data_IF_869834728201
#
_entry.id   IF_869834728201
#
_cell.length_a   1.000
_cell.length_b   1.000
_cell.length_c   1.000
_cell.angle_alpha   90.00
_cell.angle_beta   90.00
_cell.angle_gamma   90.00
#
_symmetry.space_group_name_H-M   'P 1'
#
loop_
_entity.id
_entity.type
_entity.pdbx_description
1 polymer ?
#
# COMPACT_ATOMS: atom_id res chain seq x y z
N UNK A 1 18.45 -10.51 19.07
CA UNK A 1 17.26 -10.14 19.58
C UNK A 1 16.45 -11.28 18.51
N UNK A 2 15.66 -11.87 19.24
CA UNK A 2 14.97 -13.13 18.44
C UNK A 2 13.50 -12.34 17.44
N UNK A 3 13.94 -13.11 16.33
CA UNK A 3 12.65 -12.24 15.44
C UNK A 3 11.52 -13.14 15.58
N UNK A 4 10.45 -12.85 15.46
CA UNK A 4 8.69 -13.21 15.81
C UNK A 4 8.53 -14.04 14.39
N UNK A 5 7.95 -15.29 14.50
CA UNK A 5 8.00 -16.29 13.93
C UNK A 5 6.40 -15.60 12.75
N UNK A 6 5.70 -16.07 11.90
CA UNK A 6 4.79 -16.47 11.75
C UNK A 6 4.52 -17.60 10.66
N UNK A 7 3.02 -17.90 10.36
CA UNK A 7 3.11 -19.18 9.16
C UNK A 7 2.76 -17.86 7.75
N UNK A 8 3.36 -17.73 6.83
CA UNK A 8 3.42 -17.36 5.47
C UNK A 8 3.26 -17.75 4.24
N UNK A 9 3.04 -17.24 3.47
CA UNK A 9 3.25 -18.13 2.17
C UNK A 9 4.60 -17.75 1.37
N UNK A 10 5.51 -18.54 1.22
CA UNK A 10 6.58 -18.18 0.71
C UNK A 10 5.95 -18.69 -0.99
N UNK A 11 6.54 -18.13 -1.79
CA UNK A 11 6.66 -17.92 -3.34
C UNK A 11 7.79 -18.58 -3.70
N UNK A 12 7.62 -18.75 -4.95
CA UNK A 12 8.58 -19.29 -5.96
C UNK A 12 10.26 -18.32 -6.02
N UNK A 13 9.63 -17.06 -6.30
CA UNK A 13 10.82 -16.12 -5.74
C UNK A 13 11.78 -15.74 -4.81
N UNK A 14 10.87 -17.10 -3.60
CA UNK A 14 11.47 -16.47 -2.30
C UNK A 14 10.62 -15.34 -1.65
N UNK A 15 9.70 -14.02 -1.77
CA UNK A 15 9.32 -13.24 -0.80
C UNK A 15 8.11 -14.02 -0.33
N UNK A 16 7.87 -13.33 0.61
CA UNK A 16 6.57 -13.53 1.64
C UNK A 16 5.51 -12.88 1.69
N UNK A 17 4.34 -13.79 1.15
CA UNK A 17 2.91 -13.40 1.65
C UNK A 17 2.13 -13.53 2.57
N UNK A 18 1.52 -12.98 3.19
CA UNK A 18 0.59 -13.09 4.31
C UNK A 18 -1.12 -13.19 4.11
N UNK A 19 -1.53 -13.29 2.46
CA UNK A 19 -2.50 -13.36 2.06
C UNK A 19 -2.26 -14.62 0.87
N UNK A 20 -3.68 -15.17 0.30
CA UNK A 20 -3.01 -15.83 -0.65
C UNK A 20 -4.32 -16.36 -2.29
N UNK A 21 -4.30 -14.33 -2.41
CA UNK A 21 -5.72 -14.35 -3.27
C UNK A 21 -5.19 -14.72 -4.78
N UNK A 22 -6.95 -15.41 -5.64
CA UNK A 22 -6.56 -15.30 -6.89
C UNK A 22 -7.31 -14.50 -7.22
N UNK A 23 -6.35 -13.17 -8.79
CA UNK A 23 -6.75 -12.63 -9.03
C UNK A 23 -7.27 -12.68 -10.39
N UNK A 24 -8.86 -11.53 -10.57
CA UNK A 24 -9.25 -11.60 -11.69
C UNK A 24 -8.82 -10.12 -12.08
N UNK A 25 -7.80 -10.33 -13.20
CA UNK A 25 -7.00 -8.56 -13.02
C UNK A 25 -7.83 -8.11 -14.70
N UNK A 26 -8.33 -6.64 -14.64
CA UNK A 26 -8.74 -6.46 -16.20
C UNK A 26 -7.08 -5.73 -16.27
N UNK A 27 -6.85 -5.70 -17.68
CA UNK A 27 -6.07 -4.84 -18.09
C UNK A 27 -6.36 -3.41 -18.54
N UNK A 28 -8.04 -3.29 -18.73
CA UNK A 28 -8.20 -1.78 -19.02
C UNK A 28 -9.76 -1.69 -18.45
N UNK A 29 -10.58 -0.55 -18.59
CA UNK A 29 -11.62 -0.29 -18.23
C UNK A 29 -12.81 -1.18 -18.87
N UNK A 30 -12.75 -1.25 -19.81
CA UNK A 30 -13.58 -2.16 -20.53
C UNK A 30 -13.59 -3.76 -20.93
N UNK A 31 -12.59 -4.14 -19.74
CA UNK A 31 -12.49 -4.99 -19.79
C UNK A 31 -13.03 -6.07 -18.06
N UNK A 32 -13.35 -4.87 -17.48
CA UNK A 32 -14.05 -4.80 -15.72
C UNK A 32 -15.19 -6.01 -15.71
N UNK A 33 -16.11 -5.84 -17.09
CA UNK A 33 -17.55 -6.48 -16.48
C UNK A 33 -16.76 -7.78 -16.94
N UNK A 34 -16.39 -8.63 -17.78
CA UNK A 34 -15.62 -9.77 -17.70
C UNK A 34 -15.10 -10.37 -16.62
N UNK A 35 -14.15 -9.81 -15.92
CA UNK A 35 -13.62 -10.12 -14.68
C UNK A 35 -14.33 -10.35 -13.42
N UNK A 36 -15.43 -9.24 -13.67
CA UNK A 36 -16.31 -9.18 -12.70
C UNK A 36 -17.31 -10.36 -12.70
N UNK A 37 -17.65 -10.47 -14.07
CA UNK A 37 -18.71 -11.69 -14.39
C UNK A 37 -17.99 -13.55 -13.97
N UNK A 38 -16.09 -12.99 -13.92
CA UNK A 38 -15.46 -14.23 -13.91
C UNK A 38 -15.64 -14.59 -12.22
N UNK A 39 -15.11 -13.56 -11.59
CA UNK A 39 -15.40 -13.61 -9.91
C UNK A 39 -16.51 -13.66 -9.68
N UNK A 40 -17.62 -13.38 -10.04
CA UNK A 40 -19.42 -14.00 -9.59
C UNK A 40 -19.13 -15.37 -9.79
N UNK A 41 -18.98 -16.11 -11.07
CA UNK A 41 -18.73 -17.29 -11.30
C UNK A 41 -18.09 -18.17 -10.39
N UNK A 42 -16.77 -17.91 -10.14
CA UNK A 42 -15.85 -18.71 -9.24
C UNK A 42 -15.94 -17.95 -7.74
N UNK A 43 -15.69 -18.93 -6.75
CA UNK A 43 -15.68 -18.39 -5.40
C UNK A 43 -14.50 -18.57 -5.35
N UNK A 44 -13.52 -17.86 -4.45
CA UNK A 44 -12.30 -17.51 -3.42
C UNK A 44 -11.41 -16.71 -4.58
N UNK A 45 -11.70 -16.31 -5.58
CA UNK A 45 -11.07 -14.91 -6.50
C UNK A 45 -11.85 -13.82 -6.92
N UNK A 46 -10.92 -12.75 -6.65
CA UNK A 46 -11.20 -11.44 -6.80
C UNK A 46 -10.93 -10.77 -8.28
N UNK A 47 -12.13 -10.14 -8.36
CA UNK A 47 -11.48 -9.00 -9.58
C UNK A 47 -11.29 -7.85 -8.69
N UNK A 48 -10.49 -7.10 -9.76
CA UNK A 48 -9.93 -5.58 -9.41
C UNK A 48 -10.15 -4.70 -10.35
N UNK A 49 -11.73 -4.26 -10.37
CA UNK A 49 -12.04 -3.10 -11.37
C UNK A 49 -11.43 -1.78 -11.66
N UNK A 50 -10.77 -1.21 -12.59
CA UNK A 50 -10.53 0.49 -12.31
C UNK A 50 -10.60 1.06 -13.95
N UNK A 51 -10.47 2.56 -13.60
CA UNK A 51 -10.89 3.65 -15.04
C UNK A 51 -9.75 3.60 -15.58
N UNK A 52 -8.64 2.99 -16.10
CA UNK A 52 -7.79 3.48 -16.56
C UNK A 52 -7.05 1.99 -17.62
N UNK A 53 -5.93 2.26 -18.64
CA UNK A 53 -5.38 1.07 -19.40
C UNK A 53 -5.76 1.48 -21.17
N UNK A 54 -6.50 2.23 -20.87
CA UNK A 54 -6.27 3.06 -22.08
C UNK A 54 -5.67 4.34 -22.73
N UNK A 55 -5.29 4.51 -24.04
CA UNK A 55 -4.83 6.01 -24.61
C UNK A 55 -4.07 6.54 -23.54
N UNK A 56 -2.89 6.16 -22.79
CA UNK A 56 -2.02 6.35 -21.84
C UNK A 56 -0.62 6.32 -22.78
N UNK A 57 0.17 7.02 -22.19
CA UNK A 57 1.64 7.21 -23.25
C UNK A 57 2.76 7.65 -22.05
N UNK A 58 4.08 7.70 -22.49
CA UNK A 58 4.98 7.94 -21.91
C UNK A 58 4.99 7.28 -20.34
N UNK A 59 5.57 8.05 -19.66
CA UNK A 59 5.98 7.89 -18.17
C UNK A 59 4.42 7.61 -17.63
N UNK A 60 2.75 8.05 -17.98
CA UNK A 60 1.81 7.26 -17.53
C UNK A 60 1.25 6.10 -17.84
N UNK A 61 1.72 5.40 -19.11
CA UNK A 61 1.99 4.43 -19.46
C UNK A 61 2.42 3.12 -18.25
N UNK A 62 4.23 3.70 -18.46
CA UNK A 62 4.40 3.18 -17.83
C UNK A 62 4.08 3.03 -16.18
N UNK A 63 4.15 3.63 -15.53
CA UNK A 63 3.60 3.42 -14.62
C UNK A 63 2.29 2.95 -13.96
N UNK A 64 1.14 3.40 -15.34
CA UNK A 64 0.12 1.97 -15.57
C UNK A 64 0.47 0.73 -15.22
N UNK A 65 1.22 0.29 -16.66
CA UNK A 65 2.04 -0.76 -16.61
C UNK A 65 2.98 -1.74 -14.95
N UNK A 66 3.30 -0.40 -14.32
CA UNK A 66 4.46 -0.83 -13.61
C UNK A 66 3.41 -1.11 -12.20
N UNK A 67 1.91 -0.57 -12.01
CA UNK A 67 0.75 -0.35 -10.75
C UNK A 67 0.00 -1.85 -11.27
N UNK A 68 0.13 -2.31 -12.61
CA UNK A 68 -1.02 -3.64 -12.49
C UNK A 68 0.09 -4.63 -12.72
N UNK A 69 1.41 -4.53 -13.17
CA UNK A 69 1.99 -5.76 -13.15
C UNK A 69 2.80 -5.87 -11.69
N UNK A 70 3.14 -5.36 -10.89
CA UNK A 70 3.21 -4.91 -9.80
C UNK A 70 2.04 -5.75 -8.82
N UNK A 71 1.17 -5.38 -9.01
CA UNK A 71 -0.03 -5.81 -8.23
C UNK A 71 -0.50 -7.40 -8.30
N UNK A 72 0.02 -7.78 -9.88
CA UNK A 72 -0.01 -9.08 -9.92
C UNK A 72 1.24 -9.78 -9.61
N UNK A 73 2.06 -9.20 -9.27
CA UNK A 73 3.77 -9.91 -8.42
C UNK A 73 3.31 -9.94 -7.13
N UNK A 74 2.75 -8.92 -6.82
CA UNK A 74 2.63 -8.77 -5.23
C UNK A 74 2.58 -10.30 -4.57
N UNK A 75 3.12 -10.41 -3.40
CA UNK A 75 3.11 -12.47 -2.51
C UNK A 75 1.98 -12.33 -1.67
N UNK A 76 0.93 -11.03 -1.45
CA UNK A 76 -0.37 -11.50 -1.64
C UNK A 76 -1.31 -12.29 -2.44
N UNK A 77 -0.41 -12.40 -3.83
CA UNK A 77 -1.59 -12.73 -4.53
C UNK A 77 -0.32 -14.58 -4.97
N UNK A 78 -1.49 -15.36 -5.32
CA UNK A 78 -0.72 -16.49 -5.51
C UNK A 78 -0.85 -16.70 -6.94
N UNK A 79 -1.83 -16.37 -7.77
CA UNK A 79 -2.21 -16.57 -9.03
C UNK A 79 -3.34 -15.10 -9.93
N UNK A 80 -3.08 -15.18 -10.88
CA UNK A 80 -3.47 -14.28 -11.69
C UNK A 80 -4.08 -14.52 -13.21
N UNK A 81 -5.57 -14.33 -13.33
CA UNK A 81 -6.12 -14.13 -14.89
C UNK A 81 -5.97 -12.78 -14.96
N UNK A 82 -5.41 -12.38 -16.03
CA UNK A 82 -5.61 -11.57 -17.10
C UNK A 82 -6.72 -11.32 -18.10
N UNK A 83 -7.56 -10.23 -18.23
CA UNK A 83 -8.23 -10.38 -19.06
C UNK A 83 -8.41 -8.81 -19.85
N UNK A 84 -8.26 -8.61 -20.90
CA UNK A 84 -7.49 -7.33 -21.63
C UNK A 84 -8.70 -7.29 -23.10
N UNK A 85 -8.64 -6.35 -23.84
CA UNK A 85 -9.43 -6.38 -25.37
C UNK A 85 -8.37 -7.19 -26.07
N UNK A 86 -7.46 -6.83 -25.78
CA UNK A 86 -6.15 -7.24 -27.54
C UNK A 86 -5.49 -8.09 -26.74
N UNK A 87 -4.76 -8.81 -27.13
CA UNK A 87 -3.95 -10.07 -27.06
C UNK A 87 -2.39 -8.93 -26.59
N UNK A 88 -1.81 -8.31 -27.33
CA UNK A 88 -0.24 -7.57 -27.20
C UNK A 88 -0.09 -7.46 -25.93
N UNK A 89 -1.29 -6.46 -25.53
CA UNK A 89 -1.29 -5.56 -24.42
C UNK A 89 -1.28 -6.81 -23.01
N UNK A 90 -2.75 -7.64 -23.03
CA UNK A 90 -2.44 -8.51 -22.53
C UNK A 90 -1.39 -9.08 -22.04
N UNK A 91 -0.73 -10.14 -22.93
CA UNK A 91 0.61 -10.57 -22.97
C UNK A 91 1.62 -9.86 -21.94
N UNK A 92 1.98 -8.62 -22.33
CA UNK A 92 2.59 -7.55 -21.61
C UNK A 92 2.64 -7.84 -20.11
N UNK A 93 1.12 -7.92 -19.62
CA UNK A 93 1.10 -8.08 -18.24
C UNK A 93 1.12 -9.30 -17.71
N UNK A 94 1.13 -10.65 -18.42
CA UNK A 94 1.38 -11.28 -18.41
C UNK A 94 3.18 -12.35 -18.36
N UNK A 95 3.54 -11.37 -19.06
CA UNK A 95 4.66 -11.66 -18.76
C UNK A 95 5.79 -10.91 -17.75
N UNK A 96 5.15 -10.47 -17.80
CA UNK A 96 5.41 -9.08 -16.47
C UNK A 96 5.66 -9.63 -14.81
N UNK A 97 4.11 -10.45 -15.29
CA UNK A 97 3.74 -11.11 -13.59
C UNK A 97 4.54 -12.77 -13.94
N UNK A 98 4.73 -12.83 -14.56
CA UNK A 98 5.24 -14.97 -14.70
C UNK A 98 6.70 -14.16 -14.25
N UNK A 99 7.66 -13.29 -14.57
CA UNK A 99 8.68 -12.99 -14.05
C UNK A 99 9.34 -13.37 -12.50
N UNK A 100 7.52 -13.53 -11.62
CA UNK A 100 7.93 -14.04 -10.54
C UNK A 100 8.02 -15.62 -10.37
N UNK A 101 7.49 -16.34 -11.47
CA UNK A 101 7.35 -17.54 -11.14
C UNK A 101 5.74 -18.10 -11.22
N UNK A 102 4.90 -17.43 -10.20
CA UNK A 102 3.37 -17.77 -10.09
C UNK A 102 2.63 -17.80 -11.40
N UNK A 103 1.80 -18.73 -11.24
CA UNK A 103 0.72 -19.09 -12.35
C UNK A 103 -0.33 -17.97 -12.82
N UNK A 104 -0.13 -17.61 -14.13
CA UNK A 104 -0.68 -16.06 -14.60
C UNK A 104 -1.29 -16.47 -16.32
N UNK A 105 -2.17 -16.58 -16.12
CA UNK A 105 -2.45 -16.76 -17.71
C UNK A 105 -3.53 -15.05 -18.38
N UNK A 106 -3.61 -15.26 -19.54
CA UNK A 106 -4.00 -13.88 -19.89
C UNK A 106 -5.37 -14.13 -21.39
N UNK A 107 -6.32 -13.71 -21.05
CA UNK A 107 -7.31 -13.66 -22.15
C UNK A 107 -7.77 -12.71 -23.03
N UNK A 108 -7.96 -12.73 -24.39
CA UNK A 108 -8.58 -11.23 -24.66
C UNK A 108 -10.03 -11.73 -25.35
N UNK A 109 -10.73 -10.01 -25.17
CA UNK A 109 -12.10 -10.18 -25.36
C UNK A 109 -12.14 -10.13 -26.85
N UNK A 110 -11.37 -8.79 -27.69
CA UNK A 110 -11.30 -9.19 -29.71
C UNK A 110 -11.67 -10.44 -29.60
N UNK A 111 -11.97 -10.98 -30.79
CA UNK A 111 -12.40 -12.17 -31.56
C UNK A 111 -13.22 -13.15 -30.80
N UNK A 112 -13.25 -12.99 -29.38
CA UNK A 112 -13.75 -14.02 -28.73
C UNK A 112 -15.49 -13.94 -28.42
N UNK A 113 -15.40 -12.22 -27.92
CA UNK A 113 -16.69 -11.98 -27.26
C UNK A 113 -16.80 -12.29 -25.37
N UNK A 114 -17.73 -11.58 -25.24
CA UNK A 114 -17.61 -11.69 -23.60
C UNK A 114 -17.73 -13.18 -23.04
N UNK A 115 -18.87 -13.60 -23.69
CA UNK A 115 -19.45 -14.96 -23.01
C UNK A 115 -18.44 -16.49 -23.61
N UNK A 116 -17.95 -16.14 -24.29
CA UNK A 116 -16.31 -17.39 -25.08
C UNK A 116 -15.60 -16.86 -24.09
N UNK A 117 -14.99 -15.66 -23.86
CA UNK A 117 -13.64 -15.04 -22.27
C UNK A 117 -14.06 -15.84 -21.29
N UNK A 118 -15.11 -15.15 -21.02
CA UNK A 118 -15.84 -15.49 -19.70
C UNK A 118 -15.92 -17.00 -19.31
N UNK A 119 -16.43 -17.51 -19.76
CA UNK A 119 -15.99 -19.27 -19.86
C UNK A 119 -14.66 -19.63 -20.05
N UNK A 120 -14.02 -19.45 -20.51
CA UNK A 120 -12.81 -19.71 -21.16
C UNK A 120 -11.78 -19.41 -19.38
N UNK A 121 -12.22 -18.06 -18.90
CA UNK A 121 -11.60 -17.36 -18.08
C UNK A 121 -11.90 -17.99 -16.72
N UNK A 122 -13.17 -18.36 -16.55
CA UNK A 122 -13.82 -19.13 -15.30
C UNK A 122 -12.99 -20.16 -15.04
N UNK A 123 -12.92 -21.35 -16.22
CA UNK A 123 -12.25 -22.78 -16.49
C UNK A 123 -10.77 -22.55 -15.67
N UNK A 124 -10.18 -21.66 -16.66
CA UNK A 124 -8.74 -21.08 -15.90
C UNK A 124 -8.71 -21.27 -14.06
N UNK A 125 -9.53 -19.98 -14.18
CA UNK A 125 -9.54 -19.45 -12.61
C UNK A 125 -9.88 -20.34 -11.37
N UNK A 126 -10.77 -21.35 -11.95
CA UNK A 126 -10.95 -22.64 -11.16
C UNK A 126 -9.89 -23.45 -10.57
N UNK A 127 -9.33 -23.83 -11.83
CA UNK A 127 -7.98 -24.60 -11.34
C UNK A 127 -6.88 -23.81 -10.54
N UNK A 128 -6.65 -22.51 -10.89
CA UNK A 128 -5.80 -21.61 -9.94
C UNK A 128 -6.60 -21.34 -8.22
N UNK A 129 -8.04 -21.43 -8.10
CA UNK A 129 -8.41 -21.53 -6.88
C UNK A 129 -7.93 -23.42 -6.07
N UNK A 130 -8.29 -24.16 -6.93
CA UNK A 130 -7.90 -25.47 -6.67
C UNK A 130 -6.63 -25.30 -6.47
N UNK A 131 -5.36 -25.22 -6.86
CA UNK A 131 -4.29 -24.96 -6.66
C UNK A 131 -3.96 -23.98 -5.48
N UNK A 132 -4.46 -22.57 -5.22
CA UNK A 132 -3.79 -22.10 -4.39
C UNK A 132 -4.34 -22.38 -3.08
N UNK A 133 -5.40 -22.94 -3.19
CA UNK A 133 -6.01 -23.70 -1.74
C UNK A 133 -5.08 -25.04 -1.39
N UNK A 134 -4.59 -25.37 -2.04
CA UNK A 134 -3.62 -26.76 -1.37
C UNK A 134 -2.36 -26.12 -1.21
N UNK A 135 -1.94 -24.98 -1.35
CA UNK A 135 -0.69 -24.23 -0.62
C UNK A 135 -0.46 -24.53 0.73
N UNK A 136 0.25 -24.84 1.68
CA UNK A 136 0.51 -24.69 3.02
C UNK A 136 0.71 -23.66 3.19
N UNK A 137 0.90 -22.99 4.30
CA UNK A 137 1.57 -22.04 5.26
C UNK A 137 2.94 -22.30 6.15
N UNK A 138 3.81 -21.50 5.37
CA UNK A 138 5.06 -22.05 5.78
C UNK A 138 5.58 -21.30 6.94
N UNK A 139 6.49 -21.52 8.04
CA UNK A 139 7.50 -20.88 9.05
C UNK A 139 8.33 -20.01 8.14
N UNK A 140 7.92 -18.60 8.75
CA UNK A 140 8.25 -17.27 8.09
C UNK A 140 8.90 -16.44 9.79
N UNK A 141 10.15 -15.73 9.43
CA UNK A 141 10.16 -14.21 10.16
C UNK A 141 9.66 -12.89 10.07
N UNK A 142 9.43 -12.34 10.66
CA UNK A 142 8.93 -10.57 10.29
C UNK A 142 9.95 -10.04 9.65
N UNK A 143 11.46 -10.42 9.68
CA UNK A 143 12.32 -9.86 8.53
C UNK A 143 12.18 -10.07 7.38
N UNK A 144 11.16 -10.82 6.78
CA UNK A 144 11.06 -11.48 5.58
C UNK A 144 10.33 -10.60 4.92
N UNK A 145 9.63 -9.89 5.81
CA UNK A 145 8.30 -8.78 5.63
C UNK A 145 8.75 -8.11 4.44
N UNK A 146 7.95 -6.77 3.96
CA UNK A 146 7.66 -5.46 3.37
C UNK A 146 6.39 -4.96 3.76
N UNK A 147 6.83 -4.44 4.52
CA UNK A 147 5.28 -3.45 5.31
C UNK A 147 5.64 -2.14 4.68
N UNK A 148 4.69 -1.33 4.66
CA UNK A 148 4.50 -0.03 3.89
C UNK A 148 3.52 0.47 5.89
N UNK A 149 3.87 2.22 5.39
CA UNK A 149 3.18 3.04 6.15
C UNK A 149 2.52 4.29 5.49
N UNK A 150 1.45 4.57 5.65
CA UNK A 150 1.12 6.20 5.74
C UNK A 150 0.07 6.60 6.87
N UNK A 151 -0.18 8.04 6.91
CA UNK A 151 -1.33 8.59 7.67
C UNK A 151 -2.36 8.82 7.06
N UNK A 152 -3.35 9.27 7.71
CA UNK A 152 -4.72 9.59 6.61
C UNK A 152 -5.61 10.30 7.92
N UNK A 153 -6.10 11.68 7.87
CA UNK A 153 -7.09 12.16 8.33
C UNK A 153 -6.63 12.42 9.93
N UNK A 154 -4.94 12.92 9.71
CA UNK A 154 -4.45 13.41 10.86
C UNK A 154 -5.02 14.23 11.55
N UNK A 155 -4.83 14.38 13.12
CA UNK A 155 -5.52 15.25 13.86
C UNK A 155 -4.09 15.46 14.36
N UNK A 156 -4.36 16.41 16.29
CA UNK A 156 -3.10 16.75 17.10
C UNK A 156 -2.49 15.49 17.70
N UNK A 157 -3.48 14.21 17.66
CA UNK A 157 -3.04 12.98 18.70
C UNK A 157 -1.88 11.97 17.53
N UNK A 158 -2.26 12.29 16.45
CA UNK A 158 -1.56 12.02 15.52
C UNK A 158 -0.09 12.16 15.49
N UNK A 159 0.54 13.24 15.40
CA UNK A 159 1.75 13.32 15.80
C UNK A 159 2.52 13.28 16.98
N UNK A 160 1.92 13.19 18.26
CA UNK A 160 1.91 13.05 19.12
C UNK A 160 1.97 11.41 19.93
N UNK A 161 1.04 10.62 18.97
CA UNK A 161 1.07 8.91 19.75
C UNK A 161 1.27 8.02 18.49
N UNK A 162 0.15 8.08 17.50
CA UNK A 162 -0.19 7.15 16.30
C UNK A 162 1.19 6.97 15.52
N UNK A 163 1.75 8.04 14.90
CA UNK A 163 2.58 8.29 14.41
C UNK A 163 4.16 7.76 15.04
N UNK A 164 4.21 8.13 16.37
CA UNK A 164 5.56 7.76 16.89
C UNK A 164 5.94 6.06 17.20
N UNK A 165 4.46 5.61 18.06
CA UNK A 165 3.92 4.34 17.41
C UNK A 165 4.14 3.47 16.47
N UNK A 166 4.14 4.02 14.98
CA UNK A 166 4.68 3.71 13.96
C UNK A 166 6.14 4.18 14.07
N UNK A 167 6.66 4.70 14.03
CA UNK A 167 8.02 5.15 14.35
C UNK A 167 8.73 3.92 14.78
N UNK A 168 8.52 3.75 16.40
CA UNK A 168 8.95 2.49 16.99
C UNK A 168 9.43 1.28 16.11
N UNK A 169 8.02 0.82 15.77
CA UNK A 169 7.53 -0.41 15.09
C UNK A 169 8.86 -0.34 13.65
N UNK A 170 8.80 0.89 12.86
CA UNK A 170 9.65 0.94 11.50
C UNK A 170 10.84 0.93 12.38
N UNK A 171 11.95 0.92 13.40
CA UNK A 171 13.31 0.75 14.12
C UNK A 171 13.00 -0.37 14.30
N UNK A 172 12.43 -1.23 14.83
CA UNK A 172 12.26 -2.68 15.12
C UNK A 172 12.06 -3.46 14.35
N UNK A 173 11.67 -3.14 13.44
CA UNK A 173 11.48 -4.38 11.80
C UNK A 173 12.68 -3.92 10.76
N UNK A 174 13.24 -2.45 11.14
CA UNK A 174 15.17 -2.70 10.34
C UNK A 174 15.43 -3.33 11.08
N UNK A 175 15.60 -2.92 12.27
CA UNK A 175 16.77 -3.46 13.31
C UNK A 175 16.63 -5.06 12.91
N UNK A 176 15.58 -5.62 12.85
CA UNK A 176 15.59 -6.95 12.35
C UNK A 176 15.83 -7.46 10.61
N UNK A 177 16.16 -6.34 10.35
CA UNK A 177 16.16 -6.93 9.04
C UNK A 177 15.14 -6.82 7.87
N UNK A 178 13.71 -6.44 8.38
CA UNK A 178 12.59 -5.88 7.31
C UNK A 178 13.17 -5.22 6.22
N UNK A 179 12.16 -4.92 5.24
CA UNK A 179 12.21 -3.75 4.37
C UNK A 179 10.93 -3.26 4.92
N UNK A 180 10.78 -1.65 5.11
CA UNK A 180 9.99 -0.78 5.25
C UNK A 180 9.90 0.30 4.09
N UNK A 181 8.65 0.63 4.28
CA UNK A 181 8.58 1.91 3.29
C UNK A 181 7.58 3.01 3.48
N UNK A 182 8.16 4.09 3.71
CA UNK A 182 7.10 5.67 3.25
C UNK A 182 7.14 6.63 2.57
N UNK A 183 6.18 7.33 2.56
CA UNK A 183 6.04 8.43 1.69
C UNK A 183 5.12 9.86 1.60
N UNK A 184 4.22 9.94 0.64
CA UNK A 184 2.98 11.09 1.53
C UNK A 184 3.95 12.58 0.60
N UNK A 185 4.44 12.68 -0.19
CA UNK A 185 5.19 13.87 -0.94
C UNK A 185 5.01 15.31 -0.24
N UNK A 186 3.79 15.42 -0.61
CA UNK A 186 3.16 17.04 -0.27
C UNK A 186 3.00 16.79 1.14
N UNK A 187 2.91 15.69 1.93
CA UNK A 187 2.69 16.02 3.52
C UNK A 187 3.84 16.04 4.16
N UNK A 188 5.04 16.16 3.65
CA UNK A 188 6.32 16.66 3.79
C UNK A 188 6.44 17.83 3.85
N UNK A 189 5.61 18.65 3.32
CA UNK A 189 6.04 20.44 3.02
C UNK A 189 5.77 20.91 4.44
N UNK A 190 6.86 21.79 4.79
CA UNK A 190 7.25 22.07 6.05
C UNK A 190 8.14 21.16 6.88
N UNK A 191 8.69 20.26 6.56
CA UNK A 191 9.76 19.24 7.25
C UNK A 191 10.84 18.54 6.02
N UNK A 192 10.44 19.40 4.71
CA UNK A 192 11.24 18.88 4.20
C UNK A 192 12.95 18.87 4.03
N UNK A 193 13.76 19.72 4.54
CA UNK A 193 14.78 19.85 4.77
C UNK A 193 15.23 18.96 5.93
N UNK A 194 14.21 18.51 7.10
CA UNK A 194 14.46 18.08 7.95
C UNK A 194 14.42 16.26 7.41
N UNK A 195 13.92 15.81 6.66
CA UNK A 195 13.31 14.95 5.89
C UNK A 195 14.64 14.49 5.04
N UNK A 196 15.07 15.15 4.49
CA UNK A 196 16.61 15.34 4.08
C UNK A 196 17.91 14.53 4.45
N UNK A 197 17.87 14.67 5.82
CA UNK A 197 18.92 14.71 6.89
C UNK A 197 18.55 13.33 7.16
N UNK A 198 17.45 12.77 7.29
CA UNK A 198 17.16 11.41 7.38
C UNK A 198 17.37 10.21 6.13
N UNK A 199 18.21 10.77 4.99
CA UNK A 199 18.72 9.79 4.55
C UNK A 199 19.75 9.46 4.80
N UNK A 200 20.12 8.01 4.35
CA UNK A 200 21.07 6.95 4.83
C UNK A 200 22.86 8.08 4.52
N UNK A 201 22.72 8.65 3.62
CA UNK A 201 23.65 9.37 3.04
C UNK A 201 23.45 11.13 2.43
N UNK A 202 24.16 11.86 2.12
CA UNK A 202 23.91 12.72 1.60
C UNK A 202 22.97 12.85 0.27
N UNK A 203 23.36 11.88 -0.64
CA UNK A 203 23.16 11.61 -2.14
C UNK A 203 22.20 11.66 -2.16
N UNK A 204 21.47 10.31 -1.18
CA UNK A 204 19.90 9.51 -0.95
C UNK A 204 19.10 11.04 -0.18
N UNK A 205 19.58 11.93 0.61
CA UNK A 205 18.93 13.32 1.19
C UNK A 205 18.86 14.01 -0.11
N UNK A 206 19.62 14.31 -1.44
CA UNK A 206 19.29 15.23 -2.26
C UNK A 206 18.44 14.44 -3.59
N UNK A 207 18.40 12.98 -3.57
CA UNK A 207 17.37 12.46 -4.23
C UNK A 207 15.83 12.65 -3.62
N UNK A 208 15.82 12.28 -2.42
CA UNK A 208 14.53 12.78 -2.17
C UNK A 208 14.47 14.50 -2.31
N UNK A 209 15.21 15.31 -2.04
CA UNK A 209 14.56 16.58 -2.36
C UNK A 209 14.54 16.79 -3.82
N UNK A 210 15.33 15.94 -4.93
CA UNK A 210 14.70 16.30 -6.15
C UNK A 210 13.00 15.92 -6.69
N UNK A 211 13.41 14.53 -5.83
CA UNK A 211 11.65 14.44 -5.66
C UNK A 211 10.50 15.21 -5.70
N UNK A 212 10.56 15.64 -4.02
CA UNK A 212 10.66 16.65 -3.47
C UNK A 212 10.27 17.85 -3.62
N UNK A 213 10.79 18.44 -4.32
CA UNK A 213 10.83 19.62 -5.46
C UNK A 213 9.98 19.47 -6.75
N UNK A 214 10.05 18.20 -7.10
CA UNK A 214 9.79 18.04 -8.79
C UNK A 214 7.46 18.10 -8.41
N UNK A 215 8.04 17.63 -7.50
CA UNK A 215 6.15 17.63 -7.05
C UNK A 215 5.72 18.67 -6.46
N UNK A 216 6.16 19.38 -5.69
CA UNK A 216 5.96 20.38 -5.38
C UNK A 216 6.00 21.79 -6.16
N UNK A 217 6.94 21.95 -7.21
CA UNK A 217 6.86 22.54 -8.81
C UNK A 217 5.37 22.06 -9.25
N UNK A 218 5.11 21.08 -9.44
CA UNK A 218 3.70 20.27 -9.90
C UNK A 218 2.36 21.08 -9.45
N UNK A 219 2.18 21.29 -7.76
CA UNK A 219 1.34 21.90 -7.05
C UNK A 219 1.27 23.08 -7.95
N UNK A 220 2.51 23.55 -7.50
CA UNK A 220 2.37 25.24 -7.16
C UNK A 220 2.32 25.93 -9.26
N UNK A 221 2.44 25.25 -9.99
CA UNK A 221 1.96 25.28 -11.37
C UNK A 221 0.65 25.03 -11.50
N UNK A 222 -0.32 24.07 -11.05
CA UNK A 222 -1.72 24.12 -11.05
C UNK A 222 -2.38 24.55 -10.07
N UNK A 223 -1.93 24.98 -8.71
CA UNK A 223 -2.99 25.38 -7.60
C UNK A 223 -3.79 26.25 -7.58
N UNK A 224 -4.95 26.37 -7.53
CA UNK A 224 -5.85 27.56 -8.07
C UNK A 224 -5.86 28.02 -6.34
N UNK A 225 -5.59 27.45 -5.27
CA UNK A 225 -5.32 28.46 -3.74
C UNK A 225 -3.93 28.04 -3.63
N UNK A 226 -3.60 28.66 -2.46
CA UNK A 226 -2.31 27.82 -1.70
C UNK A 226 -2.00 26.50 -1.01
N UNK A 227 -0.94 25.88 -0.91
CA UNK A 227 -1.56 24.65 -0.48
C UNK A 227 -1.13 24.42 0.70
N UNK A 228 -0.82 25.65 1.36
CA UNK A 228 -1.06 26.04 3.09
C UNK A 228 -2.55 26.24 3.27
N UNK A 229 -3.35 26.68 2.54
CA UNK A 229 -4.64 26.79 2.51
C UNK A 229 -5.35 25.60 2.16
N UNK A 230 -4.97 24.84 1.45
CA UNK A 230 -5.70 22.85 1.18
C UNK A 230 -5.13 22.54 1.92
N UNK A 231 -3.97 22.19 3.45
CA UNK A 231 -3.57 21.92 3.50
C UNK A 231 -2.89 22.38 4.71
N UNK A 232 -3.21 22.37 6.31
CA UNK A 232 -4.07 21.16 6.51
C UNK A 232 -5.70 21.17 6.02
N UNK A 233 -5.78 19.67 5.69
CA UNK A 233 -7.19 20.30 5.01
C UNK A 233 -8.24 20.99 6.21
N UNK A 234 -9.48 20.60 6.05
CA UNK A 234 -10.65 21.13 7.09
C UNK A 234 -10.69 20.17 7.75
N UNK A 235 -10.36 18.97 7.77
CA UNK A 235 -10.61 17.81 8.66
C UNK A 235 -9.60 17.87 9.43
N UNK A 236 -8.02 18.27 9.07
CA UNK A 236 -7.11 18.05 10.27
C UNK A 236 -7.30 19.33 11.11
N UNK A 237 -7.74 20.83 10.76
CA UNK A 237 -8.28 22.31 11.26
C UNK A 237 -9.00 21.29 12.35
N UNK A 238 -9.86 20.62 12.18
CA UNK A 238 -10.92 20.42 12.65
C UNK A 238 -10.78 19.24 14.03
N UNK A 239 -9.11 18.68 14.05
CA UNK A 239 -8.67 17.88 14.69
C UNK A 239 -7.25 18.19 15.52
N UNK A 240 -7.36 19.70 15.19
CA UNK A 240 -6.20 20.86 16.07
C UNK A 240 -5.14 20.83 15.62
N UNK A 241 -4.87 20.53 14.56
CA UNK A 241 -3.40 20.54 13.82
C UNK A 241 -3.88 22.55 13.20
N UNK A 242 -2.57 23.47 13.41
CA UNK A 242 -2.59 24.67 13.62
C UNK A 242 -1.98 25.03 12.09
N UNK A 243 -1.23 24.42 11.69
CA UNK A 243 0.01 25.00 10.46
C UNK A 243 0.44 23.61 9.72
N UNK A 244 1.10 23.39 8.43
CA UNK A 244 1.60 22.50 7.31
C UNK A 244 2.82 22.06 8.30
N UNK A 245 3.47 22.68 8.55
CA UNK A 245 5.51 22.56 9.54
C UNK A 245 4.61 21.50 10.78
N UNK A 246 3.66 21.88 11.52
CA UNK A 246 3.48 20.55 12.77
C UNK A 246 2.73 19.19 11.75
N UNK A 247 2.04 19.44 10.73
CA UNK A 247 1.50 18.33 10.17
C UNK A 247 2.82 17.29 10.10
N UNK A 248 3.32 18.23 8.71
CA UNK A 248 4.48 17.64 8.55
C UNK A 248 5.78 17.03 9.79
N UNK A 249 5.91 17.54 10.29
CA UNK A 249 6.67 17.07 11.89
C UNK A 249 5.86 16.03 12.55
N UNK A 250 5.21 15.63 12.49
CA UNK A 250 4.52 14.61 13.18
C UNK A 250 4.02 13.53 12.03
N UNK A 251 3.82 13.71 10.56
CA UNK A 251 4.31 13.04 9.66
C UNK A 251 5.47 11.91 9.49
N UNK A 252 6.53 13.24 9.79
CA UNK A 252 8.14 12.56 9.57
C UNK A 252 7.65 11.32 11.14
N UNK A 253 7.05 11.67 12.31
CA UNK A 253 7.68 11.39 13.20
C UNK A 253 7.36 8.99 12.95
N UNK A 254 6.61 8.48 11.63
CA UNK A 254 6.13 7.51 11.32
C UNK A 254 7.87 6.54 11.19
N UNK A 255 8.93 7.44 10.91
CA UNK A 255 9.72 6.40 10.69
C UNK A 255 11.12 6.67 11.67
N UNK A 256 10.38 7.04 12.94
CA UNK A 256 11.11 6.86 13.88
C UNK A 256 12.43 7.81 14.17
N UNK A 257 13.16 7.60 14.98
CA UNK A 257 14.02 8.69 15.20
C UNK A 257 15.78 7.77 14.87
N UNK A 258 15.88 6.84 15.00
CA UNK A 258 17.06 6.29 14.86
C UNK A 258 17.47 5.18 13.63
N UNK A 259 16.55 5.00 12.28
CA UNK A 259 16.50 4.79 11.36
C UNK A 259 16.58 5.73 10.10
N UNK A 260 17.62 6.01 9.17
CA UNK A 260 17.67 6.64 8.10
C UNK A 260 17.33 5.99 6.91
N UNK A 261 16.19 6.65 5.98
CA UNK A 261 15.78 5.93 4.61
C UNK A 261 16.91 5.40 3.82
N UNK A 262 17.18 4.37 3.36
CA UNK A 262 18.08 4.10 2.06
C UNK A 262 18.40 4.30 0.65
N UNK A 263 17.02 4.93 0.17
CA UNK A 263 16.87 4.80 -0.98
C UNK A 263 15.20 5.77 -1.50
N UNK A 264 15.26 6.22 -2.52
CA UNK A 264 14.37 6.77 -3.47
C UNK A 264 13.57 6.03 -4.12
N UNK A 265 11.89 5.67 -4.31
CA UNK A 265 11.43 4.99 -5.30
C UNK A 265 10.69 5.13 -5.89
N UNK A 266 10.76 5.57 -7.59
CA UNK A 266 9.76 6.03 -8.25
C UNK A 266 8.34 5.18 -7.72
N UNK A 267 6.69 6.04 -8.14
CA UNK A 267 5.37 5.58 -7.85
C UNK A 267 5.65 3.71 -7.92
N UNK A 268 5.24 2.76 -7.53
CA UNK A 268 5.27 1.51 -7.43
C UNK A 268 6.27 0.70 -8.12
N UNK A 269 7.73 1.46 -7.36
CA UNK A 269 9.19 0.42 -7.89
C UNK A 269 8.91 0.05 -6.96
N UNK A 270 9.19 -1.53 -6.75
CA UNK A 270 10.04 -2.01 -5.61
C UNK A 270 11.31 -1.86 -5.44
N UNK A 271 11.41 -1.95 -3.78
CA UNK A 271 13.01 -2.32 -3.34
C UNK A 271 13.84 -2.99 -3.21
N UNK A 272 14.85 -2.38 -3.52
CA UNK A 272 16.33 -3.53 -4.20
C UNK A 272 16.59 -3.90 -3.06
N UNK A 273 16.47 -3.93 -1.67
CA UNK A 273 17.17 -4.54 -0.45
C UNK A 273 16.45 -4.13 0.86
N UNK A 274 16.82 -4.74 1.77
CA UNK A 274 16.50 -5.06 3.31
C UNK A 274 16.60 -3.06 3.60
N UNK A 275 16.04 -2.65 4.67
CA UNK A 275 15.91 -1.09 5.19
C UNK A 275 14.62 -0.75 4.96
N UNK A 276 14.76 0.75 5.51
CA UNK A 276 13.96 2.05 5.22
C UNK A 276 13.48 2.57 3.94
N UNK A 277 12.96 2.35 3.19
CA UNK A 277 13.00 3.09 1.30
C UNK A 277 11.71 4.45 1.85
N UNK A 278 11.93 5.22 1.04
CA UNK A 278 10.85 6.53 0.60
C UNK A 278 10.65 5.90 -0.67
N UNK A 279 9.14 6.20 -0.66
CA UNK A 279 8.59 6.33 -2.18
C UNK A 279 7.47 7.35 -2.45
N UNK A 280 7.92 7.66 -3.42
CA UNK A 280 7.02 9.40 -4.27
C UNK A 280 5.75 8.26 -4.27
N UNK A 281 4.69 9.53 -3.53
CA UNK A 281 3.57 9.07 -3.83
C UNK A 281 2.89 10.32 -3.22
N UNK A 282 1.34 10.20 -3.78
CA UNK A 282 0.32 10.77 -3.35
C UNK A 282 0.04 10.88 -2.11
N UNK A 283 -0.40 12.02 -1.39
CA UNK A 283 -1.35 11.66 0.20
C UNK A 283 -2.61 11.29 -0.19
N UNK A 284 -3.31 10.85 -1.21
CA UNK A 284 -4.15 10.47 -1.23
C UNK A 284 -4.15 8.67 -0.64
N UNK A 285 -5.16 8.80 0.06
CA UNK A 285 -4.98 7.27 1.04
C UNK A 285 -5.38 6.18 0.09
N UNK A 286 -5.71 5.95 -0.75
CA UNK A 286 -6.47 5.14 -2.01
C UNK A 286 -5.21 4.85 -2.45
N UNK A 287 -4.31 5.63 -3.39
CA UNK A 287 -3.57 5.95 -4.64
C UNK A 287 -2.79 5.25 -4.09
N UNK A 288 -1.87 6.22 -2.91
CA UNK A 288 -0.30 5.58 -2.38
C UNK A 288 -0.25 4.34 -2.10
N UNK A 289 -1.68 3.16 -0.94
CA UNK A 289 -1.39 2.24 -0.95
C UNK A 289 -1.58 1.42 -1.75
N UNK A 290 -2.39 1.82 -3.27
CA UNK A 290 -2.37 0.81 -4.38
C UNK A 290 -0.80 0.68 -4.62
N UNK A 291 -0.03 2.16 -4.76
CA UNK A 291 1.43 2.39 -5.26
C UNK A 291 2.38 1.18 -4.05
N UNK A 292 2.48 0.98 -3.19
CA UNK A 292 3.31 0.11 -2.00
C UNK A 292 2.25 -1.01 -2.30
N UNK A 293 0.89 -1.44 -2.56
CA UNK A 293 0.83 -2.85 -2.69
C UNK A 293 1.29 -3.35 -4.32
N UNK A 294 1.51 -2.45 -5.22
CA UNK A 294 2.05 -2.82 -6.23
C UNK A 294 3.15 -2.94 -6.30
N UNK A 295 4.24 -2.32 -5.24
CA UNK A 295 5.84 -2.61 -5.31
C UNK A 295 5.90 -3.93 -4.41
N UNK A 296 4.54 -4.38 -3.48
CA UNK A 296 4.91 -5.31 -3.54
C UNK A 296 5.13 -5.85 -1.78
N UNK A 297 4.30 -4.86 -0.89
CA UNK A 297 3.99 -4.80 0.49
C UNK A 297 3.06 -5.12 0.58
N UNK A 298 2.85 -5.69 1.73
CA UNK A 298 2.58 -7.62 2.01
C UNK A 298 1.52 -7.04 3.54
N UNK A 299 2.02 -5.91 4.23
CA UNK A 299 0.97 -5.31 5.63
C UNK A 299 1.32 -3.99 5.42
N UNK A 300 0.32 -2.71 5.30
CA UNK A 300 -0.12 -1.57 5.75
C UNK A 300 -0.10 -1.07 7.08
N UNK A 301 0.30 0.06 7.69
CA UNK A 301 0.08 0.42 8.54
C UNK A 301 -0.56 1.56 8.14
N UNK A 302 -1.53 2.20 8.83
CA UNK A 302 -2.04 3.40 9.24
C UNK A 302 -2.60 3.77 9.99
N UNK A 303 -1.67 5.11 10.56
CA UNK A 303 -2.36 5.65 11.92
C UNK A 303 -3.54 6.81 10.64
N UNK A 304 -4.54 7.07 12.28
CA UNK A 304 -5.91 7.89 11.67
C UNK A 304 -6.25 8.92 12.98
N UNK A 305 -6.12 9.94 12.78
CA UNK A 305 -6.52 11.04 13.71
C UNK A 305 -8.00 10.25 13.94
N UNK A 306 -8.76 11.09 12.63
CA UNK A 306 -10.49 10.96 12.74
C UNK A 306 -11.16 9.73 12.31
N UNK A 307 -10.29 8.66 11.83
CA UNK A 307 -11.12 7.57 11.46
C UNK A 307 -11.21 6.88 10.09
N UNK A 308 -10.16 7.64 9.30
CA UNK A 308 -10.54 7.59 8.22
C UNK A 308 -9.98 5.69 7.66
N UNK A 309 -11.71 5.50 6.89
CA UNK A 309 -11.81 3.95 6.55
C UNK A 309 -11.09 3.50 5.53
N UNK A 310 -10.14 3.52 4.58
CA UNK A 310 -9.68 3.48 3.20
C UNK A 310 -9.00 1.44 4.13
N UNK A 311 -9.53 0.70 2.61
CA UNK A 311 -8.61 -0.56 2.83
C UNK A 311 -7.90 -0.61 1.85
N UNK A 312 -7.92 -1.53 1.32
CA UNK A 312 -6.71 -2.24 -0.21
C UNK A 312 -7.52 -3.42 -0.66
N UNK A 313 -7.66 -3.74 -1.78
CA UNK A 313 -8.22 -5.09 -2.39
C UNK A 313 -7.38 -6.35 -2.00
N UNK A 314 -5.55 -6.04 -1.71
CA UNK A 314 -4.45 -7.06 -1.52
C UNK A 314 -3.65 -6.63 -0.87
N UNK A 315 -3.44 -5.26 0.41
CA UNK A 315 -2.81 -5.18 1.22
C UNK A 315 -3.66 -4.96 2.62
N UNK A 316 -3.55 -6.13 3.27
CA UNK A 316 -3.84 -5.70 4.72
C UNK A 316 -3.78 -4.47 5.10
N UNK A 317 -4.66 -3.46 6.07
CA UNK A 317 -4.50 -2.30 5.93
C UNK A 317 -4.88 -2.01 7.58
N UNK A 318 -3.80 -2.31 8.36
CA UNK A 318 -3.89 -2.46 10.07
C UNK A 318 -3.90 -1.03 10.42
N UNK A 319 -4.87 -0.50 10.92
CA UNK A 319 -5.70 0.72 11.63
C UNK A 319 -5.19 0.96 12.83
N UNK A 320 -4.69 2.32 13.33
CA UNK A 320 -4.44 2.63 15.06
C UNK A 320 -4.59 3.77 15.02
N UNK A 321 -5.37 4.08 16.47
CA UNK A 321 -5.42 5.70 17.08
C UNK A 321 -5.18 5.86 17.99
N UNK A 322 -4.43 7.08 18.49
CA UNK A 322 -4.12 8.13 19.53
C UNK A 322 -5.83 8.59 20.03
N UNK A 323 -6.21 9.37 19.02
CA UNK A 323 -7.75 9.72 19.52
C UNK A 323 -8.37 9.18 20.18
N UNK A 324 -8.99 9.14 21.54
CA UNK A 324 -10.09 8.92 22.37
C UNK A 324 -11.16 8.69 21.81
N UNK A 325 -11.75 9.82 21.17
CA UNK A 325 -12.89 9.61 20.39
C UNK A 325 -13.53 8.98 19.41
N UNK A 326 -12.00 8.76 18.55
CA UNK A 326 -12.06 8.01 17.13
C UNK A 326 -11.96 6.83 17.76
N UNK A 327 -11.38 5.82 18.69
CA UNK A 327 -11.37 4.79 19.38
C UNK A 327 -12.39 4.56 20.07
N UNK A 328 -13.15 5.24 20.78
CA UNK A 328 -14.35 4.82 21.32
C UNK A 328 -15.53 5.29 20.25
N UNK A 329 -15.69 5.74 19.42
CA UNK A 329 -16.73 6.15 18.06
C UNK A 329 -17.04 4.88 16.99
N UNK A 330 -15.80 4.74 16.48
CA UNK A 330 -15.01 4.09 15.34
C UNK A 330 -14.65 2.90 15.52
N UNK A 331 -14.25 1.92 16.98
CA UNK A 331 -14.23 0.92 17.24
C UNK A 331 -13.93 -0.15 16.02
N UNK A 332 -14.91 -0.06 15.20
CA UNK A 332 -15.23 -1.56 14.24
C UNK A 332 -14.04 -1.00 13.20
N UNK A 333 -13.63 0.13 13.22
CA UNK A 333 -12.21 0.16 11.87
C UNK A 333 -11.58 0.47 12.46
N UNK A 334 -10.39 0.03 13.89
CA UNK A 334 -9.94 0.25 14.94
C UNK A 334 -9.03 -0.79 15.20
N UNK A 335 -7.98 -1.40 14.69
CA UNK A 335 -7.20 -2.46 14.86
C UNK A 335 -6.55 -2.49 16.23
N UNK A 336 -6.08 -1.24 16.29
CA UNK A 336 -5.55 -0.77 17.72
C UNK A 336 -5.45 0.74 18.03
N UNK A 337 -6.28 0.80 19.27
CA UNK A 337 -5.95 1.92 20.46
C UNK A 337 -4.99 1.67 20.86
N UNK A 338 -4.09 3.51 21.09
CA UNK A 338 -2.94 3.46 21.76
C UNK A 338 -3.18 4.99 22.39
N UNK A 339 -4.47 4.89 22.27
CA UNK A 339 -4.93 6.23 23.49
C UNK A 339 -4.37 6.58 24.78
N UNK A 340 -4.05 5.64 25.40
CA UNK A 340 -3.59 5.05 26.39
C UNK A 340 -2.18 6.23 26.61
N UNK A 341 -1.17 6.34 25.61
CA UNK A 341 -0.36 7.09 25.74
C UNK A 341 -0.76 8.47 26.41
N UNK A 342 -1.69 8.87 25.86
CA UNK A 342 -2.20 10.46 26.09
C UNK A 342 -2.35 10.89 27.29
N UNK A 343 -2.37 9.95 27.88
CA UNK A 343 -2.68 9.81 29.19
C UNK A 343 -1.75 9.58 30.22
N UNK A 344 -0.57 8.81 29.82
CA UNK A 344 0.57 8.54 30.22
C UNK A 344 0.76 6.99 31.02
N UNK A 345 -0.62 6.26 30.40
CA UNK A 345 -1.04 4.74 30.87
C UNK A 345 -0.41 4.20 30.32
N UNK A 346 0.07 4.30 28.64
CA UNK A 346 1.11 3.49 28.08
C UNK A 346 2.57 4.15 27.38
N UNK A 347 3.48 3.67 27.36
CA UNK A 347 4.91 3.91 26.77
C UNK A 347 4.77 3.80 25.04
N UNK A 348 5.50 4.79 24.27
CA UNK A 348 5.79 4.84 23.12
C UNK A 348 6.09 3.34 22.77
N UNK A 349 6.99 2.27 23.90
CA UNK A 349 7.50 1.64 23.23
C UNK A 349 7.06 0.34 23.49
N UNK A 350 6.07 0.45 24.59
CA UNK A 350 5.29 -0.61 24.74
C UNK A 350 3.58 -0.28 23.40
N UNK A 351 2.89 0.71 23.12
CA UNK A 351 2.37 0.82 22.02
C UNK A 351 3.04 0.35 20.78
N UNK A 352 3.84 0.61 20.88
CA UNK A 352 5.27 -0.37 19.70
C UNK A 352 5.53 -1.83 19.54
N UNK A 353 5.16 -2.18 20.86
CA UNK A 353 4.85 -3.98 20.92
C UNK A 353 4.01 -4.06 20.59
N UNK A 354 3.18 -3.41 21.21
CA UNK A 354 1.36 -3.85 21.19
C UNK A 354 1.07 -3.93 19.07
N UNK A 355 1.77 -2.58 18.11
CA UNK A 355 1.86 -2.59 17.19
C UNK A 355 2.48 -3.92 15.66
N UNK A 356 3.47 -4.28 16.59
CA UNK A 356 4.26 -5.36 16.31
C UNK A 356 4.03 -6.79 16.43
N UNK A 357 3.14 -6.88 17.54
CA UNK A 357 2.27 -7.96 17.94
C UNK A 357 0.96 -7.97 17.34
N UNK A 358 0.55 -6.87 16.80
CA UNK A 358 -0.84 -6.49 15.45
C UNK A 358 -0.52 -6.89 14.00
N UNK A 359 0.91 -6.54 13.87
CA UNK A 359 1.17 -7.28 12.60
C UNK A 359 1.45 -8.84 12.75
N UNK A 360 2.39 -9.53 13.66
CA UNK A 360 2.24 -10.67 13.67
C UNK A 360 0.75 -11.63 13.75
N UNK A 361 -0.32 -11.08 14.64
CA UNK A 361 -1.47 -11.39 14.14
C UNK A 361 -1.74 -11.64 13.14
N UNK A 362 -1.81 -10.32 12.40
CA UNK A 362 -2.39 -10.15 10.76
C UNK A 362 -1.67 -10.58 9.72
N UNK A 363 -0.32 -10.72 9.98
CA UNK A 363 0.67 -12.11 9.10
C UNK A 363 0.19 -13.54 9.62
N UNK A 364 -0.17 -13.44 10.67
CA UNK A 364 -1.10 -15.06 11.32
C UNK A 364 -2.13 -15.13 10.78
N UNK A 365 -2.90 -14.62 9.80
CA UNK A 365 -4.31 -14.60 9.13
C UNK A 365 -5.44 -14.21 9.84
N UNK A 366 -5.07 -13.09 11.34
CA UNK A 366 -6.36 -12.53 11.62
C UNK A 366 -6.59 -11.23 10.39
N UNK A 367 -7.60 -11.17 9.96
CA UNK A 367 -8.09 -10.19 9.48
C UNK A 367 -8.19 -8.81 9.76
N UNK A 368 -7.11 -7.78 9.31
CA UNK A 368 -7.83 -6.58 10.20
C UNK A 368 -9.30 -5.94 9.84
N UNK A 369 -10.02 -5.05 9.77
CA UNK A 369 -10.91 -4.26 10.29
C UNK A 369 -11.25 -3.81 9.27
N UNK A 370 -10.38 -3.41 8.23
CA UNK A 370 -10.82 -3.50 6.99
C UNK A 370 -11.08 -4.46 5.84
N UNK A 371 -10.85 -5.50 6.09
CA UNK A 371 -10.72 -6.60 5.28
C UNK A 371 -11.67 -7.73 5.81
N UNK A 372 -11.79 -7.34 7.32
CA UNK A 372 -13.74 -8.18 7.77
C UNK A 372 -14.60 -7.11 7.33
N UNK A 373 -14.54 -5.99 7.22
CA UNK A 373 -15.52 -4.83 6.54
C UNK A 373 -15.51 -4.47 5.13
N UNK A 374 -14.58 -5.56 4.10
CA UNK A 374 -15.09 -5.32 3.07
C UNK A 374 -14.28 -4.05 2.55
N UNK A 375 -13.46 -3.30 2.58
CA UNK A 375 -12.98 -2.09 1.85
C UNK A 375 -11.84 -2.52 1.20
N UNK A 376 -11.91 -2.53 -0.19
CA UNK A 376 -11.03 -2.88 -1.01
C UNK A 376 -10.85 -1.87 -1.82
N UNK A 377 -10.37 -0.50 -1.57
CA UNK A 377 -10.09 0.55 -2.77
C UNK A 377 -9.16 0.27 -3.32
N UNK A 378 -8.94 0.53 -5.07
CA UNK A 378 -7.91 0.35 -5.63
C UNK A 378 -7.80 1.86 -6.93
N UNK A 379 -7.03 2.72 -6.45
CA UNK A 379 -6.38 3.89 -7.33
C UNK A 379 -5.45 3.82 -7.71
N UNK A 380 -5.11 3.67 -9.04
CA UNK A 380 -4.62 4.10 -9.72
C UNK A 380 -4.02 5.62 -9.74
N UNK A 381 -3.12 5.81 -9.94
CA UNK A 381 -1.69 7.40 -10.61
C UNK A 381 -2.47 7.76 -11.86
N UNK A 382 -2.82 8.35 -11.86
CA UNK A 382 -2.88 9.05 -13.53
C UNK A 382 -2.08 10.57 -13.58
N UNK A 383 -1.05 11.00 -14.19
CA UNK A 383 -0.26 11.77 -14.69
C UNK A 383 -0.89 13.07 -15.57
N UNK A 384 -1.14 12.08 -16.64
CA UNK A 384 -1.79 12.92 -18.15
C UNK A 384 -3.20 12.58 -18.19
N UNK A 385 -3.36 13.90 -19.11
CA UNK A 385 -5.28 13.59 -19.64
C UNK A 385 -4.76 12.30 -20.79
N UNK A 386 -5.74 11.43 -21.21
CA UNK A 386 -5.13 10.44 -22.33
C UNK A 386 -5.74 10.92 -23.95
N UNK A 387 -4.65 10.41 -24.46
CA UNK A 387 -4.90 10.54 -25.80
C UNK A 387 -6.10 11.15 -26.48
#
# INVERSE_FOLDING_TARGET
>A
MTIPKFLGYRRENGRVGVRNHVLILPLDDLSNAACEAVANNVKGTMAIPHSYGRLQFGEDLELFFRTIIGTGSNPNVAAVVVIGIEPEWTDRIVQGIAVTGKPVRGFSIERTGDIGTIAAASRQAKEYVQWATELPRTECTLDELYVSVKCGESDTTSGLASNPTVGNVVEKLVEMGATTCFGETSEITGAEHVCKQRGATPEIGEEFMRVWTAYNDTILQYKTDDLSGSQPTKGNIRGGLTTIEEKAFGNLQKIGKKVSYIGVLKPAEAPKGKGLWYMDTSSAAAEAVTLWAASGAVVHLFPTGQGNIIGNAILPVIKLSANPLTCSTMTEHIDLDVSAILRGEMTLDQAGDALLKMIERTANGRLTASEALGHREFVLTKLYVSA
#
